data_IF_022496188688
#
_entry.id   IF_022496188688
#
_cell.length_a   1.000
_cell.length_b   1.000
_cell.length_c   1.000
_cell.angle_alpha   90.00
_cell.angle_beta   90.00
_cell.angle_gamma   90.00
#
_symmetry.space_group_name_H-M   'P 1'
#
loop_
_entity.id
_entity.type
_entity.pdbx_description
1 polymer ?
#
# COMPACT_ATOMS: atom_id res chain seq x y z
N UNK A 1 -3.88 10.42 -1.60
CA UNK A 1 -4.89 9.75 -0.73
C UNK A 1 -4.73 8.32 -0.92
N UNK A 2 -5.20 7.79 0.43
CA UNK A 2 -4.95 6.31 1.18
C UNK A 2 -6.08 5.26 0.51
N UNK A 3 -5.56 4.61 0.17
CA UNK A 3 -6.67 3.39 -0.17
C UNK A 3 -6.69 2.08 -0.05
N UNK A 4 -7.17 1.70 0.69
CA UNK A 4 -7.71 0.13 1.27
C UNK A 4 -8.22 -0.48 0.13
N UNK A 5 -7.96 -1.89 -0.16
CA UNK A 5 -8.48 -2.53 -0.82
C UNK A 5 -10.00 -2.69 -0.66
N UNK A 6 -10.96 -3.71 -1.79
CA UNK A 6 -12.08 -3.55 -1.49
C UNK A 6 -12.20 -5.56 -0.93
N UNK A 7 -10.89 -6.21 -0.96
CA UNK A 7 -11.15 -7.47 -0.67
C UNK A 7 -11.14 -7.59 0.55
N UNK A 8 -10.88 -6.87 1.42
CA UNK A 8 -10.89 -6.53 3.40
C UNK A 8 -11.85 -7.17 3.73
N UNK A 9 -12.33 -8.31 4.40
CA UNK A 9 -13.52 -8.63 5.34
C UNK A 9 -13.46 -8.63 6.51
N UNK A 10 -14.20 -8.84 7.46
CA UNK A 10 -14.47 -9.32 8.36
C UNK A 10 -14.03 -8.40 9.57
N UNK A 11 -12.75 -8.02 9.65
CA UNK A 11 -11.61 -8.02 10.71
C UNK A 11 -10.37 -6.91 10.59
N UNK A 12 -10.67 -6.00 9.43
CA UNK A 12 -10.19 -4.88 9.23
C UNK A 12 -8.39 -4.81 9.45
N UNK A 13 -7.60 -5.68 8.54
CA UNK A 13 -6.48 -5.67 8.36
C UNK A 13 -6.05 -5.53 7.29
N UNK A 14 -5.92 -5.12 6.46
CA UNK A 14 -5.07 -5.65 4.93
C UNK A 14 -3.90 -4.64 4.10
N UNK A 15 -3.77 -3.04 4.57
CA UNK A 15 -2.82 -2.38 4.71
C UNK A 15 -3.29 -1.05 3.54
N UNK A 16 -3.01 0.04 3.73
CA UNK A 16 -3.54 0.96 2.59
C UNK A 16 -2.03 1.72 1.69
N UNK A 17 -2.40 1.94 0.82
CA UNK A 17 -1.53 2.06 -0.09
C UNK A 17 -1.87 3.52 -0.57
N UNK A 18 -0.63 4.63 -0.88
CA UNK A 18 -1.09 5.64 -1.56
C UNK A 18 -0.26 5.80 -2.85
N UNK A 19 -0.95 5.32 -4.29
CA UNK A 19 -0.75 5.58 -5.44
C UNK A 19 -0.49 6.91 -5.99
N UNK A 20 -0.93 8.01 -5.36
CA UNK A 20 -1.00 9.38 -5.70
C UNK A 20 0.59 9.96 -5.44
N UNK A 21 1.42 9.96 -4.84
CA UNK A 21 2.84 10.33 -4.71
C UNK A 21 3.76 10.35 -6.28
N UNK A 22 3.97 11.08 -6.63
CA UNK A 22 5.06 11.02 -7.74
C UNK A 22 6.53 10.47 -7.27
N UNK A 23 6.96 9.58 -8.09
CA UNK A 23 8.20 8.12 -7.64
C UNK A 23 8.32 7.48 -6.85
N UNK A 24 6.97 7.20 -5.84
CA UNK A 24 6.68 6.40 -4.78
C UNK A 24 5.55 5.87 -4.31
N UNK A 25 5.58 4.93 -4.15
CA UNK A 25 4.34 4.06 -3.70
C UNK A 25 4.32 3.90 -1.90
N UNK A 26 3.86 5.02 -0.73
CA UNK A 26 4.01 4.52 0.29
C UNK A 26 2.75 3.56 0.78
N UNK A 27 3.27 2.50 1.33
CA UNK A 27 2.36 1.73 2.21
C UNK A 27 1.99 1.80 3.59
N UNK A 28 1.28 1.50 4.07
CA UNK A 28 1.21 1.67 5.73
C UNK A 28 0.18 0.20 6.19
N UNK A 29 0.08 0.03 7.28
CA UNK A 29 -0.74 -0.22 7.98
C UNK A 29 -2.04 0.40 8.45
N UNK A 30 -3.39 0.37 7.88
CA UNK A 30 -4.45 0.70 8.51
C UNK A 30 -4.90 1.00 9.92
N UNK A 31 -4.67 -0.49 10.77
CA UNK A 31 -4.88 -0.15 12.00
C UNK A 31 -3.69 0.52 12.85
N UNK A 32 -2.51 1.13 12.30
CA UNK A 32 -1.65 1.96 12.89
C UNK A 32 -1.44 2.93 11.71
N UNK A 33 -2.58 4.35 11.69
CA UNK A 33 -2.27 5.45 10.63
C UNK A 33 -0.96 6.41 10.70
N UNK A 34 -0.65 6.54 11.92
CA UNK A 34 0.52 7.12 12.35
C UNK A 34 1.94 6.36 12.81
N UNK A 35 1.72 5.31 12.34
CA UNK A 35 3.11 4.09 12.55
C UNK A 35 3.60 4.16 11.27
N UNK A 36 4.91 3.40 10.94
CA UNK A 36 5.81 3.69 10.13
C UNK A 36 4.93 3.27 8.82
N UNK A 37 5.40 4.07 7.69
CA UNK A 37 5.01 4.10 6.72
C UNK A 37 6.93 3.27 5.75
N UNK A 38 6.43 2.30 4.78
CA UNK A 38 7.15 1.88 3.93
C UNK A 38 7.18 2.70 2.51
N UNK A 39 8.05 3.06 1.85
CA UNK A 39 7.75 4.01 0.55
C UNK A 39 8.52 2.95 -0.22
N UNK A 40 7.96 2.28 -1.21
CA UNK A 40 8.53 1.92 -2.42
C UNK A 40 9.01 2.72 -3.44
N UNK A 41 9.69 2.55 -4.34
CA UNK A 41 10.00 2.94 -5.73
C UNK A 41 9.11 2.43 -6.70
N UNK A 42 8.83 3.60 -7.35
CA UNK A 42 7.38 2.84 -8.44
C UNK A 42 7.55 1.61 -9.23
N UNK A 43 9.22 1.86 -9.58
CA UNK A 43 9.97 0.37 -10.04
C UNK A 43 9.29 -0.94 -9.56
N UNK A 44 9.91 -0.58 -8.05
CA UNK A 44 10.13 -2.11 -7.43
C UNK A 44 8.68 -1.88 -7.20
N UNK A 45 7.57 -1.74 -7.38
CA UNK A 45 6.39 -1.63 -6.97
C UNK A 45 6.18 -2.51 -8.07
N UNK A 46 6.26 -1.81 -9.30
CA UNK A 46 5.69 -2.28 -10.61
C UNK A 46 6.47 -3.63 -10.69
N UNK A 47 7.32 -3.98 -10.56
CA UNK A 47 8.06 -5.39 -10.25
C UNK A 47 7.68 -6.54 -9.26
N UNK A 48 6.73 -5.75 -8.28
CA UNK A 48 6.65 -6.64 -7.25
C UNK A 48 5.15 -7.15 -7.67
N UNK A 49 4.39 -5.96 -8.29
CA UNK A 49 2.94 -6.49 -8.85
C UNK A 49 3.13 -7.90 -10.28
N UNK A 50 4.10 -7.67 -10.58
CA UNK A 50 4.63 -8.16 -11.73
C UNK A 50 4.55 -10.17 -11.43
N UNK A 51 4.68 -10.03 -10.39
CA UNK A 51 5.28 -10.81 -9.45
C UNK A 51 3.89 -11.85 -9.11
N UNK A 52 2.95 -10.91 -8.71
CA UNK A 52 2.15 -11.62 -8.33
C UNK A 52 0.57 -11.98 -9.09
N UNK A 53 0.79 -11.79 -10.65
CA UNK A 53 0.11 -12.15 -11.61
C UNK A 53 0.42 -13.81 -11.41
#
# INVERSE_FOLDING_TARGET
>A
MWRSSTYSGGNNECLEVAANIPGTVPVRDSKRPGGPVICFSRSAWGAFLDRLR
#
